data_IF_824810316768
#
_entry.id   IF_824810316768
#
_cell.length_a   1.000
_cell.length_b   1.000
_cell.length_c   1.000
_cell.angle_alpha   90.00
_cell.angle_beta   90.00
_cell.angle_gamma   90.00
#
_symmetry.space_group_name_H-M   'P 1'
#
loop_
_entity.id
_entity.type
_entity.pdbx_description
1 polymer ?
#
# COMPACT_ATOMS: atom_id res chain seq x y z
N UNK A 1 14.85 -8.40 -8.14
CA UNK A 1 13.74 -8.95 -7.52
C UNK A 1 13.39 -7.06 -7.07
N UNK A 2 12.14 -6.56 -7.09
CA UNK A 2 12.13 -5.12 -6.72
C UNK A 2 11.90 -4.40 -5.48
N UNK A 3 12.53 -4.90 -4.71
CA UNK A 3 12.95 -4.52 -3.50
C UNK A 3 13.03 -3.22 -2.69
N UNK A 4 13.65 -2.10 -4.32
CA UNK A 4 13.29 -0.63 -4.15
C UNK A 4 11.81 -0.29 -4.01
N UNK A 5 10.70 -1.16 -4.47
CA UNK A 5 9.50 -0.72 -4.41
C UNK A 5 8.72 -1.20 -3.17
N UNK A 6 7.59 -0.61 -3.01
CA UNK A 6 6.75 -0.62 -2.04
C UNK A 6 5.81 -1.82 -1.49
N UNK A 7 5.48 -2.68 -0.51
CA UNK A 7 4.78 -3.58 -1.23
C UNK A 7 3.60 -3.75 0.10
N UNK A 8 2.24 -3.86 -0.29
CA UNK A 8 1.17 -4.14 0.61
C UNK A 8 0.69 -6.32 0.42
N UNK A 9 0.65 -6.98 1.62
CA UNK A 9 0.33 -8.17 1.77
C UNK A 9 -0.96 -8.59 2.52
N UNK A 10 -1.85 -9.15 2.38
CA UNK A 10 -2.93 -9.35 3.32
C UNK A 10 -2.43 -10.80 4.09
N UNK A 11 -2.46 -10.06 5.49
CA UNK A 11 -2.18 -11.76 6.13
C UNK A 11 -3.01 -12.03 7.42
N UNK A 12 -3.76 -11.80 7.43
CA UNK A 12 -5.30 -11.96 7.72
C UNK A 12 -6.67 -11.31 7.83
N UNK A 13 -7.82 -11.97 8.04
CA UNK A 13 -8.71 -11.32 7.15
C UNK A 13 -10.04 -12.30 8.50
N UNK A 14 -11.84 -11.57 8.72
CA UNK A 14 -12.42 -11.88 9.18
C UNK A 14 -13.21 -12.52 7.86
N UNK A 15 -13.58 -14.32 7.90
CA UNK A 15 -13.78 -14.74 7.16
C UNK A 15 -15.18 -14.72 7.38
N UNK A 16 -16.23 -14.91 5.73
CA UNK A 16 -17.33 -14.64 5.94
C UNK A 16 -17.74 -13.35 6.20
N UNK A 17 -16.59 -12.65 5.90
CA UNK A 17 -17.72 -11.07 6.09
C UNK A 17 -18.80 -10.44 5.33
N UNK A 18 -18.73 -11.02 4.10
CA UNK A 18 -19.82 -10.74 3.03
C UNK A 18 -21.25 -10.84 3.95
N UNK A 19 -21.36 -11.91 4.35
CA UNK A 19 -22.35 -12.66 5.13
C UNK A 19 -22.63 -12.00 5.99
N UNK A 20 -21.36 -11.75 7.37
CA UNK A 20 -21.94 -11.21 8.56
C UNK A 20 -22.59 -9.33 8.11
N UNK A 21 -21.76 -9.10 6.73
CA UNK A 21 -22.52 -7.35 6.81
C UNK A 21 -23.55 -7.67 6.25
N UNK A 22 -24.21 -8.45 5.71
CA UNK A 22 -25.71 -8.27 5.05
C UNK A 22 -26.39 -9.07 5.94
N UNK A 23 -26.25 -9.77 6.66
CA UNK A 23 -26.93 -10.27 8.36
C UNK A 23 -27.40 -8.91 9.11
N UNK A 24 -26.41 -8.26 9.34
CA UNK A 24 -26.02 -6.95 10.48
C UNK A 24 -26.73 -6.09 9.63
N UNK A 25 -27.03 -5.92 8.77
CA UNK A 25 -27.70 -4.91 7.92
C UNK A 25 -28.96 -5.05 7.88
N UNK A 26 -29.54 -6.74 7.36
CA UNK A 26 -30.97 -6.84 7.47
C UNK A 26 -31.00 -7.32 9.45
N UNK A 27 -30.59 -7.66 9.97
CA UNK A 27 -31.07 -7.88 10.89
C UNK A 27 -31.65 -6.25 12.32
N UNK A 28 -31.67 -5.33 11.49
CA UNK A 28 -32.27 -4.05 12.01
C UNK A 28 -33.41 -4.00 11.24
N UNK A 29 -33.76 -4.23 10.35
CA UNK A 29 -35.30 -4.43 9.50
C UNK A 29 -36.20 -5.84 10.25
N UNK A 30 -35.27 -6.85 10.56
CA UNK A 30 -36.05 -8.09 10.70
C UNK A 30 -36.56 -8.40 12.20
N UNK A 31 -37.43 -9.24 12.78
CA UNK A 31 -37.86 -9.60 13.84
C UNK A 31 -37.26 -10.74 14.53
N UNK A 32 -36.47 -11.51 13.27
CA UNK A 32 -35.61 -12.59 13.76
C UNK A 32 -34.89 -12.36 14.33
N UNK A 33 -33.88 -13.14 15.08
CA UNK A 33 -32.10 -12.98 15.34
C UNK A 33 -31.04 -13.41 14.38
N UNK A 34 -29.75 -13.35 14.56
CA UNK A 34 -28.86 -12.80 13.55
C UNK A 34 -28.44 -14.01 13.53
N UNK A 35 -28.37 -15.26 13.99
CA UNK A 35 -28.10 -16.70 13.75
C UNK A 35 -29.36 -17.16 12.61
N UNK A 36 -30.64 -16.84 13.05
CA UNK A 36 -31.70 -17.51 11.51
C UNK A 36 -31.27 -16.33 10.43
N UNK A 37 -31.00 -15.28 10.41
CA UNK A 37 -30.61 -14.47 9.36
C UNK A 37 -29.30 -14.98 8.73
N UNK A 38 -28.20 -15.18 8.99
CA UNK A 38 -26.79 -15.83 8.78
C UNK A 38 -27.37 -17.22 8.23
N UNK A 39 -28.30 -17.57 8.49
CA UNK A 39 -28.04 -19.22 8.30
C UNK A 39 -29.38 -19.39 6.54
N UNK A 40 -29.75 -18.37 6.74
CA UNK A 40 -30.84 -17.80 5.52
C UNK A 40 -30.04 -16.96 4.71
N UNK A 41 -28.50 -16.65 5.13
CA UNK A 41 -27.66 -16.04 3.94
C UNK A 41 -26.73 -16.47 3.04
N UNK A 42 -27.66 -16.83 1.58
CA UNK A 42 -26.28 -16.96 0.87
C UNK A 42 -25.78 -16.33 0.01
N UNK A 43 -24.28 -16.38 -0.51
CA UNK A 43 -23.54 -15.87 -1.25
C UNK A 43 -24.07 -14.34 -2.28
N UNK A 44 -25.03 -15.24 -2.78
CA UNK A 44 -25.67 -14.24 -4.00
C UNK A 44 -26.68 -12.69 -3.09
N UNK A 45 -27.30 -13.31 -1.98
CA UNK A 45 -27.86 -12.20 -1.48
C UNK A 45 -26.92 -11.60 -0.78
N UNK A 46 -26.22 -11.96 0.04
CA UNK A 46 -25.13 -11.05 1.05
C UNK A 46 -24.64 -9.94 -0.33
N UNK A 47 -23.98 -10.55 -1.24
CA UNK A 47 -23.43 -9.33 -2.49
C UNK A 47 -24.74 -8.70 -2.66
N UNK A 48 -25.97 -8.40 -3.00
CA UNK A 48 -27.06 -8.22 -2.81
C UNK A 48 -27.19 -6.84 -1.79
N UNK A 49 -27.00 -7.20 -0.78
CA UNK A 49 -27.14 -6.23 0.46
C UNK A 49 -26.21 -5.35 0.70
N UNK A 50 -25.02 -5.83 0.41
CA UNK A 50 -23.35 -5.42 0.28
C UNK A 50 -23.73 -4.22 -0.46
N UNK A 51 -24.13 -4.72 -1.97
CA UNK A 51 -24.44 -3.62 -2.88
C UNK A 51 -25.39 -2.07 -2.59
N UNK A 52 -26.14 -2.10 -2.35
CA UNK A 52 -27.18 -1.50 -1.80
C UNK A 52 -26.51 -0.61 -0.62
N UNK A 53 -25.95 -1.36 0.34
CA UNK A 53 -24.91 -0.79 1.32
C UNK A 53 -23.97 0.50 0.84
N UNK A 54 -23.19 0.08 0.12
CA UNK A 54 -22.28 0.62 -1.30
C UNK A 54 -23.35 1.94 -1.74
N UNK A 55 -24.42 1.82 -2.55
CA UNK A 55 -24.93 2.71 -3.37
C UNK A 55 -25.64 3.88 -1.92
N UNK A 56 -26.45 3.64 -1.23
CA UNK A 56 -27.01 4.42 -0.14
C UNK A 56 -26.54 4.65 0.72
N UNK A 57 -24.43 4.45 0.65
CA UNK A 57 -23.18 4.86 1.69
C UNK A 57 -24.00 4.82 2.87
N UNK A 58 -24.79 3.51 3.28
CA UNK A 58 -24.74 2.89 4.59
C UNK A 58 -23.69 2.31 5.26
N UNK A 59 -22.53 3.01 5.72
CA UNK A 59 -21.22 2.32 5.81
C UNK A 59 -21.34 1.78 7.37
N UNK A 60 -21.95 1.68 8.02
CA UNK A 60 -22.20 1.14 9.36
C UNK A 60 -22.23 -0.30 9.64
N UNK A 61 -22.73 -1.74 8.60
CA UNK A 61 -22.54 -2.70 8.94
C UNK A 61 -21.44 -3.07 8.13
N UNK A 62 -20.74 -2.39 7.10
CA UNK A 62 -19.32 -2.47 6.80
C UNK A 62 -18.51 -2.80 7.70
N UNK A 63 -18.71 -1.76 9.41
CA UNK A 63 -17.50 -2.15 9.98
C UNK A 63 -17.15 -3.27 10.70
N UNK A 64 -18.88 -4.76 10.51
CA UNK A 64 -18.53 -5.79 10.73
C UNK A 64 -17.08 -6.62 10.46
N UNK A 65 -16.38 -6.81 9.54
CA UNK A 65 -14.98 -6.64 8.89
C UNK A 65 -14.00 -6.08 9.13
N UNK A 66 -12.61 -7.19 9.36
CA UNK A 66 -11.79 -6.75 9.18
C UNK A 66 -10.92 -7.47 8.40
N UNK A 67 -9.84 -6.63 8.04
CA UNK A 67 -9.06 -6.64 7.13
C UNK A 67 -7.43 -6.61 7.65
N UNK A 68 -6.10 -7.45 7.38
CA UNK A 68 -4.82 -7.13 7.90
C UNK A 68 -3.48 -7.22 7.13
N UNK A 69 -3.01 -6.13 7.01
CA UNK A 69 -1.88 -5.90 6.36
C UNK A 69 -0.55 -5.60 6.85
N UNK A 70 0.47 -6.73 6.06
CA UNK A 70 1.67 -6.39 6.10
C UNK A 70 2.19 -5.53 4.72
N UNK A 71 2.30 -3.97 5.29
CA UNK A 71 2.81 -3.12 4.56
C UNK A 71 4.60 -2.80 4.96
N UNK A 72 5.28 -3.01 4.02
CA UNK A 72 6.33 -2.32 3.64
C UNK A 72 6.62 -1.06 2.80
N UNK A 73 6.76 0.14 3.13
CA UNK A 73 7.03 1.18 2.61
C UNK A 73 8.32 2.32 3.23
N UNK A 74 8.43 3.73 2.39
CA UNK A 74 9.14 4.38 3.43
C UNK A 74 8.57 4.75 4.68
N UNK A 75 9.62 5.89 4.70
CA UNK A 75 9.27 6.42 6.13
C UNK A 75 8.21 7.30 5.93
N UNK A 76 7.93 8.14 4.80
CA UNK A 76 7.16 8.97 4.22
C UNK A 76 6.28 9.31 3.47
N UNK A 77 5.54 7.28 3.18
CA UNK A 77 4.33 6.67 2.83
C UNK A 77 3.73 7.01 4.14
N UNK A 78 4.95 6.20 5.36
CA UNK A 78 3.88 5.69 6.63
C UNK A 78 3.27 6.56 7.03
N UNK A 79 3.99 8.17 7.31
CA UNK A 79 3.21 9.41 7.70
C UNK A 79 1.87 9.72 6.62
N UNK A 80 1.69 8.86 5.40
CA UNK A 80 0.25 9.15 4.96
C UNK A 80 -0.90 7.99 5.31
N UNK A 81 0.05 6.85 5.56
CA UNK A 81 -1.13 5.82 5.87
C UNK A 81 -1.62 6.11 7.31
N UNK A 82 -0.76 6.43 8.13
CA UNK A 82 -1.09 6.68 10.05
C UNK A 82 -2.33 8.00 9.71
N UNK A 83 -2.57 8.56 8.75
CA UNK A 83 -3.71 9.59 8.94
C UNK A 83 -4.91 9.32 8.81
N UNK A 84 -4.92 7.90 8.56
CA UNK A 84 -6.18 7.17 8.69
C UNK A 84 -6.37 6.66 9.64
N UNK A 85 -7.05 7.08 10.12
CA UNK A 85 -7.40 7.23 11.74
C UNK A 85 -8.39 6.11 12.18
N UNK A 86 -9.36 5.73 11.14
CA UNK A 86 -10.11 3.82 11.45
C UNK A 86 -9.59 3.07 10.84
N UNK A 87 -7.92 2.57 11.78
CA UNK A 87 -7.45 2.13 11.51
C UNK A 87 -6.44 1.47 13.13
N UNK A 88 -5.58 0.49 12.74
CA UNK A 88 -4.72 -0.05 13.46
C UNK A 88 -3.83 -0.43 13.32
N UNK A 89 -2.22 0.15 14.10
CA UNK A 89 -0.86 0.12 13.06
C UNK A 89 -0.34 -0.06 14.00
N UNK A 90 0.67 -0.98 13.77
CA UNK A 90 2.09 -1.93 14.71
C UNK A 90 3.21 -1.45 13.65
N UNK A 91 4.08 -0.62 14.12
CA UNK A 91 5.43 -0.10 13.16
C UNK A 91 6.42 -0.44 13.32
N UNK A 92 7.72 -0.87 12.60
CA UNK A 92 9.01 -1.17 13.16
C UNK A 92 9.47 0.22 13.63
N UNK A 93 9.75 0.32 15.06
CA UNK A 93 10.31 1.22 15.79
C UNK A 93 11.96 1.31 14.88
N UNK A 94 12.37 2.65 14.84
CA UNK A 94 13.36 3.03 14.87
C UNK A 94 14.14 3.72 16.08
N UNK A 95 13.49 2.71 17.48
CA UNK A 95 14.53 3.91 18.65
C UNK A 95 15.13 2.43 19.18
N UNK A 96 15.13 1.13 18.55
CA UNK A 96 15.51 -0.15 18.83
C UNK A 96 15.81 -0.94 17.89
N UNK A 97 15.92 -0.52 16.57
CA UNK A 97 16.20 -1.32 15.54
C UNK A 97 16.27 -0.76 14.27
N UNK A 98 17.43 -0.89 13.51
CA UNK A 98 17.98 -0.48 12.12
C UNK A 98 18.03 -1.66 11.34
N UNK A 99 17.47 -2.79 11.59
CA UNK A 99 17.21 -4.09 10.56
C UNK A 99 17.16 -4.11 8.87
N UNK A 100 16.55 -3.05 8.49
CA UNK A 100 16.89 -2.93 6.91
C UNK A 100 18.82 -2.42 6.75
N UNK A 101 19.13 -1.23 7.39
CA UNK A 101 19.99 -0.87 7.32
C UNK A 101 21.50 -1.76 8.16
N UNK A 102 21.20 -2.88 8.34
CA UNK A 102 21.85 -3.99 8.28
C UNK A 102 21.75 -4.91 7.49
N UNK A 103 21.08 -4.90 6.86
CA UNK A 103 20.48 -5.62 5.73
C UNK A 103 21.05 -5.23 4.44
N UNK A 104 21.30 -3.33 4.06
CA UNK A 104 21.99 -3.02 3.33
C UNK A 104 23.53 -3.08 3.57
N UNK A 105 23.99 -3.15 4.81
CA UNK A 105 25.36 -3.30 4.93
C UNK A 105 26.18 -4.40 4.84
N UNK A 106 24.83 -5.88 4.91
CA UNK A 106 25.48 -7.36 4.42
C UNK A 106 25.74 -6.92 2.73
N UNK A 107 24.59 -6.61 2.07
CA UNK A 107 24.58 -6.14 0.65
C UNK A 107 26.15 -5.83 0.17
N UNK A 108 26.07 -4.69 1.13
CA UNK A 108 27.56 -3.88 0.67
C UNK A 108 29.08 -5.02 0.65
N UNK A 109 28.72 -5.76 2.16
CA UNK A 109 29.92 -6.95 2.06
C UNK A 109 30.31 -7.55 1.21
N UNK A 110 29.29 -8.19 0.63
CA UNK A 110 29.15 -8.98 -0.63
C UNK A 110 29.78 -8.32 -1.87
N UNK A 111 29.46 -7.10 -2.37
CA UNK A 111 29.91 -6.02 -3.17
C UNK A 111 30.94 -5.61 -3.06
N UNK A 112 31.78 -5.52 -2.09
CA UNK A 112 32.81 -4.91 -1.68
C UNK A 112 34.14 -5.81 -1.18
N UNK A 113 33.86 -7.47 -1.47
CA UNK A 113 34.37 -7.84 -0.15
C UNK A 113 34.82 -8.43 1.07
N UNK A 114 34.67 -7.09 1.97
CA UNK A 114 34.64 -6.54 3.05
C UNK A 114 34.21 -7.84 4.09
N UNK A 115 34.35 -8.87 4.87
CA UNK A 115 33.54 -9.24 5.72
C UNK A 115 32.85 -9.04 6.96
N UNK A 116 31.15 -9.56 7.16
CA UNK A 116 30.65 -9.03 7.85
C UNK A 116 30.72 -8.52 9.45
N UNK A 117 30.90 -8.02 10.09
CA UNK A 117 31.17 -7.73 11.72
C UNK A 117 30.24 -6.71 12.12
N UNK A 118 29.46 -7.13 13.47
CA UNK A 118 28.33 -6.50 13.89
C UNK A 118 29.20 -5.54 14.85
N UNK A 119 29.37 -4.53 14.49
CA UNK A 119 30.56 -3.36 15.16
C UNK A 119 30.40 -1.91 13.73
N UNK A 120 29.88 -1.06 14.70
CA UNK A 120 29.57 0.41 13.95
C UNK A 120 30.82 1.16 13.41
N UNK A 121 32.10 0.70 13.47
CA UNK A 121 33.31 0.97 12.72
C UNK A 121 33.41 0.07 11.36
N UNK A 122 33.04 -1.00 11.61
CA UNK A 122 33.48 -2.02 10.52
C UNK A 122 32.17 -1.54 9.64
N UNK A 123 31.21 -1.43 9.93
CA UNK A 123 29.70 -0.64 9.19
C UNK A 123 30.43 0.61 8.36
N UNK A 124 30.81 1.50 9.13
CA UNK A 124 31.85 2.87 8.22
C UNK A 124 32.84 2.35 7.33
N UNK A 125 33.30 1.73 7.96
CA UNK A 125 34.70 1.01 6.52
C UNK A 125 33.97 0.57 5.34
N UNK A 126 33.10 0.16 5.38
CA UNK A 126 32.36 -0.94 4.28
C UNK A 126 31.30 0.58 3.49
N UNK A 127 31.08 1.09 4.35
CA UNK A 127 30.55 2.19 3.65
C UNK A 127 31.29 3.24 2.67
N UNK A 128 32.56 3.28 3.51
CA UNK A 128 33.59 4.10 2.67
C UNK A 128 33.92 3.30 1.90
N UNK A 129 34.72 2.53 1.99
CA UNK A 129 34.98 1.44 0.33
C UNK A 129 34.04 1.47 -0.75
N UNK A 130 32.81 1.15 -0.57
CA UNK A 130 31.66 1.46 -1.12
C UNK A 130 31.73 2.51 -2.08
N UNK A 131 31.62 3.68 -1.01
CA UNK A 131 31.84 5.08 -1.32
C UNK A 131 32.81 5.45 -2.63
N UNK A 132 34.30 4.91 -2.08
CA UNK A 132 35.00 5.06 -2.89
C UNK A 132 35.41 4.22 -4.02
N UNK A 133 34.78 3.11 -4.37
CA UNK A 133 34.64 2.05 -5.75
C UNK A 133 33.70 2.25 -6.28
N UNK A 134 33.05 3.36 -5.99
CA UNK A 134 31.82 4.20 -6.97
C UNK A 134 31.34 3.30 -8.05
N UNK A 135 30.62 2.25 -7.23
CA UNK A 135 29.99 1.08 -7.92
C UNK A 135 28.84 1.92 -9.28
N UNK A 136 28.58 1.01 -10.21
CA UNK A 136 27.92 0.90 -11.23
C UNK A 136 26.39 1.31 -10.62
N UNK A 137 25.55 2.13 -11.56
CA UNK A 137 23.55 2.74 -10.73
C UNK A 137 23.22 0.86 -10.19
N UNK A 138 23.18 0.25 -11.26
CA UNK A 138 22.42 -1.02 -10.50
C UNK A 138 23.10 -1.37 -9.33
N UNK A 139 24.31 -1.47 -8.82
CA UNK A 139 25.05 -2.54 -7.98
C UNK A 139 24.16 -1.79 -7.01
N UNK A 140 24.72 -0.21 -6.89
CA UNK A 140 24.65 0.48 -6.17
C UNK A 140 22.86 0.36 -5.70
N UNK A 141 21.90 0.44 -6.20
CA UNK A 141 20.53 0.12 -6.46
C UNK A 141 20.59 -0.94 -5.64
N UNK A 142 21.21 -1.93 -5.70
CA UNK A 142 20.92 -3.36 -4.85
C UNK A 142 20.78 -3.32 -3.83
N UNK A 143 22.44 -2.60 -3.36
CA UNK A 143 22.31 -2.57 -2.40
C UNK A 143 21.44 -1.54 -1.55
N UNK A 144 21.61 -0.34 -1.54
CA UNK A 144 20.46 0.56 -1.11
C UNK A 144 18.72 0.53 -0.91
N UNK A 145 18.51 -0.54 -2.22
CA UNK A 145 17.02 -1.06 -2.34
C UNK A 145 17.40 -2.28 -0.91
N UNK A 146 18.42 -2.42 -0.28
CA UNK A 146 17.50 -3.02 1.14
C UNK A 146 17.05 -2.28 1.95
N UNK A 147 17.54 -1.00 2.31
CA UNK A 147 16.51 0.05 2.95
C UNK A 147 15.91 0.97 2.56
N UNK A 148 15.83 1.14 1.27
CA UNK A 148 15.15 2.02 0.93
C UNK A 148 14.21 1.91 0.00
N UNK A 149 13.04 2.43 -0.16
CA UNK A 149 12.11 2.80 -1.20
C UNK A 149 12.89 3.71 -2.37
N UNK A 150 12.39 3.17 -3.57
CA UNK A 150 13.56 4.24 -4.37
C UNK A 150 12.08 4.69 -5.66
N UNK A 151 12.44 6.20 -5.58
CA UNK A 151 11.24 6.15 -6.79
C UNK A 151 11.31 5.66 -7.78
N UNK A 152 10.19 5.15 -8.80
CA UNK A 152 10.53 5.19 -9.77
C UNK A 152 11.46 5.87 -10.82
N UNK A 153 10.86 7.06 -10.98
CA UNK A 153 12.14 8.39 -11.81
C UNK A 153 13.04 8.16 -11.96
N UNK A 154 13.58 7.63 -10.73
CA UNK A 154 15.12 8.01 -9.43
C UNK A 154 15.74 6.58 -10.65
N UNK A 155 15.10 5.28 -10.56
CA UNK A 155 15.12 4.21 -11.36
C UNK A 155 15.57 4.32 -12.99
N UNK A 156 14.46 5.20 -13.50
CA UNK A 156 14.16 5.40 -15.20
C UNK A 156 15.12 6.54 -15.51
N UNK A 157 15.89 7.16 -14.40
CA UNK A 157 16.64 8.33 -14.72
C UNK A 157 17.94 7.73 -14.54
N UNK A 158 18.35 6.34 -13.58
CA UNK A 158 19.62 5.61 -13.41
C UNK A 158 20.31 6.97 -12.55
N UNK A 159 19.53 7.72 -11.46
CA UNK A 159 20.02 9.08 -11.08
C UNK A 159 20.85 8.45 -9.79
N UNK A 160 21.87 7.97 -9.60
CA UNK A 160 23.47 7.48 -9.11
C UNK A 160 23.30 8.80 -7.74
N UNK A 161 23.76 10.05 -8.13
CA UNK A 161 23.75 10.51 -7.23
C UNK A 161 22.44 11.11 -6.12
N UNK A 162 20.84 10.70 -6.29
CA UNK A 162 20.42 10.03 -5.41
C UNK A 162 20.94 9.40 -4.21
N UNK A 163 21.35 7.58 -5.07
CA UNK A 163 21.58 6.58 -4.23
C UNK A 163 22.45 6.81 -3.30
N UNK A 164 23.49 7.97 -4.03
CA UNK A 164 25.06 7.94 -3.29
C UNK A 164 24.36 9.19 -1.95
N UNK A 165 23.66 10.19 -1.70
CA UNK A 165 22.88 10.74 -0.95
C UNK A 165 21.81 10.46 0.21
N UNK A 166 21.34 8.68 -0.36
CA UNK A 166 21.08 7.92 0.72
C UNK A 166 22.06 7.05 1.47
N UNK A 167 23.38 6.20 0.85
CA UNK A 167 23.98 6.06 1.33
C UNK A 167 25.13 6.97 2.58
N UNK A 168 25.12 8.21 2.05
CA UNK A 168 25.66 9.42 3.02
C UNK A 168 24.50 9.68 4.46
N UNK A 169 23.48 9.50 4.34
CA UNK A 169 22.48 9.61 5.16
C UNK A 169 22.82 8.11 6.52
N UNK A 170 23.37 7.29 5.75
CA UNK A 170 23.52 6.10 6.63
C UNK A 170 24.69 6.39 7.44
N UNK A 171 25.87 6.43 6.26
CA UNK A 171 27.13 6.75 6.97
C UNK A 171 26.98 7.59 7.88
N UNK A 172 26.33 8.87 8.04
CA UNK A 172 26.10 9.77 9.21
C UNK A 172 25.26 9.30 10.28
N UNK A 173 23.96 8.75 10.43
CA UNK A 173 23.56 7.63 11.37
C UNK A 173 24.80 6.75 11.84
N UNK A 174 25.67 5.98 11.32
CA UNK A 174 26.11 5.09 12.06
C UNK A 174 27.36 5.74 12.42
N UNK A 175 27.95 6.99 12.02
CA UNK A 175 29.11 7.92 12.44
C UNK A 175 28.77 8.60 13.91
N UNK A 176 27.17 8.62 14.11
CA UNK A 176 26.73 9.19 14.99
C UNK A 176 26.30 8.00 16.19
N UNK A 177 25.89 6.89 15.98
CA UNK A 177 25.74 5.62 16.89
C UNK A 177 27.23 5.38 17.29
N UNK A 178 28.14 5.24 16.28
CA UNK A 178 29.54 5.04 17.06
C UNK A 178 29.84 5.88 18.23
N UNK A 179 29.73 7.56 18.10
CA UNK A 179 30.06 8.29 19.17
C UNK A 179 29.05 8.21 20.15
N UNK A 180 28.08 7.55 20.26
CA UNK A 180 27.66 6.61 21.29
C UNK A 180 26.22 7.29 21.87
N UNK A 181 25.82 8.27 20.33
CA UNK A 181 24.33 8.91 20.47
C UNK A 181 23.44 7.64 20.06
N UNK A 182 22.00 7.90 21.06
CA UNK A 182 21.13 6.95 20.88
C UNK A 182 20.63 6.96 19.43
N UNK A 183 20.33 5.65 19.34
CA UNK A 183 18.74 5.43 18.01
C UNK A 183 18.32 6.48 17.68
N UNK A 184 17.50 6.57 19.07
CA UNK A 184 16.35 7.72 19.04
C UNK A 184 16.83 9.25 18.53
N UNK A 185 17.95 9.48 18.73
CA UNK A 185 18.37 10.58 18.73
C UNK A 185 19.05 10.72 16.63
N UNK A 186 19.76 9.07 16.56
CA UNK A 186 20.54 9.42 15.60
C UNK A 186 19.71 9.02 14.30
N UNK A 187 18.32 8.64 15.02
CA UNK A 187 17.64 8.48 13.30
C UNK A 187 17.16 9.33 12.61
N UNK A 188 16.88 11.12 13.43
CA UNK A 188 17.10 11.92 12.62
C UNK A 188 17.74 12.72 11.61
N UNK A 189 19.14 11.81 11.29
CA UNK A 189 19.73 12.02 10.31
C UNK A 189 19.57 10.99 8.89
N UNK A 190 18.70 10.04 9.42
CA UNK A 190 18.20 9.29 8.29
C UNK A 190 16.92 9.58 7.25
N UNK A 191 17.05 9.59 6.01
CA UNK A 191 16.59 10.01 4.83
C UNK A 191 14.78 9.73 5.01
N UNK A 192 14.23 10.36 4.72
CA UNK A 192 12.40 9.75 4.54
C UNK A 192 12.07 8.57 3.55
N UNK A 193 12.98 8.58 3.00
CA UNK A 193 12.84 6.83 2.10
C UNK A 193 13.01 5.99 2.72
N UNK A 194 14.04 5.75 4.28
CA UNK A 194 14.18 4.68 4.81
C UNK A 194 12.52 3.57 5.14
N UNK A 195 13.31 2.14 4.54
CA UNK A 195 12.06 1.43 4.76
C UNK A 195 11.48 1.19 6.30
N UNK A 196 10.55 0.83 6.22
CA UNK A 196 9.64 0.53 7.69
C UNK A 196 8.62 -0.79 6.98
N UNK A 197 8.52 -1.25 8.13
CA UNK A 197 7.35 -2.59 8.09
C UNK A 197 5.95 -2.01 8.72
N UNK A 198 5.21 -2.16 8.51
CA UNK A 198 4.33 -2.31 9.98
C UNK A 198 3.11 -2.41 9.25
N UNK A 199 2.45 -3.71 10.70
CA UNK A 199 0.76 -4.21 10.11
C UNK A 199 0.23 -3.31 10.24
N UNK A 200 -1.10 -3.10 9.10
CA UNK A 200 -2.32 -2.17 9.46
C UNK A 200 -3.54 -2.88 9.29
N UNK A 201 -4.53 -3.01 10.19
CA UNK A 201 -5.78 -3.54 10.32
C UNK A 201 -7.12 -2.15 9.46
N UNK A 202 -7.72 -2.54 9.35
CA UNK A 202 -8.96 -1.80 8.36
C UNK A 202 -10.22 -2.42 8.51
N UNK A 203 -11.16 -2.41 8.28
CA UNK A 203 -12.02 -2.37 7.93
C UNK A 203 -12.88 -2.36 6.99
N UNK A 204 -13.95 -2.98 6.46
CA UNK A 204 -14.80 -2.85 5.04
C UNK A 204 -14.73 -0.97 4.98
N UNK A 205 -15.52 -0.36 5.87
CA UNK A 205 -15.50 0.99 5.75
C UNK A 205 -14.86 1.78 5.27
N UNK A 206 -13.61 1.82 6.10
CA UNK A 206 -12.40 2.51 6.43
C UNK A 206 -11.92 2.02 4.79
N UNK A 207 -12.00 0.91 4.00
CA UNK A 207 -11.04 0.47 3.28
C UNK A 207 -12.26 1.12 1.56
N UNK A 208 -13.47 0.75 1.82
CA UNK A 208 -14.27 0.78 0.60
C UNK A 208 -14.88 2.45 0.59
N UNK A 209 -14.80 3.48 1.59
CA UNK A 209 -15.47 4.57 1.73
C UNK A 209 -14.27 5.92 1.62
N UNK A 210 -12.92 5.30 2.23
CA UNK A 210 -12.18 6.51 2.75
C UNK A 210 -10.77 5.69 1.98
N UNK A 211 -10.40 4.78 2.26
CA UNK A 211 -8.60 4.70 2.05
C UNK A 211 -8.44 4.59 0.46
N UNK A 212 -9.23 3.30 -0.23
CA UNK A 212 -9.22 2.90 -1.35
C UNK A 212 -9.72 3.99 -1.71
N UNK A 213 -10.96 4.47 -1.79
CA UNK A 213 -10.69 5.86 -2.94
C UNK A 213 -10.36 7.10 -2.65
N UNK A 214 -9.37 7.51 -1.97
CA UNK A 214 -8.47 8.57 -1.48
C UNK A 214 -7.03 8.03 -2.14
N UNK A 215 -6.52 6.60 -1.95
CA UNK A 215 -5.10 6.56 -2.11
C UNK A 215 -4.92 5.74 -3.48
N UNK A 216 -6.20 5.07 -4.26
CA UNK A 216 -5.76 4.68 -5.70
C UNK A 216 -6.06 5.81 -6.67
N UNK A 217 -6.46 7.26 -6.24
CA UNK A 217 -6.46 8.30 -7.15
C UNK A 217 -5.51 8.60 -7.62
N UNK A 218 -5.11 9.00 -8.92
CA UNK A 218 -3.60 9.28 -10.23
C UNK A 218 -3.55 10.30 -9.39
N UNK A 219 -4.02 11.13 -8.23
CA UNK A 219 -3.84 12.25 -7.61
C UNK A 219 -2.73 11.82 -6.12
N UNK A 220 -2.89 10.94 -5.60
CA UNK A 220 -1.98 10.44 -4.73
C UNK A 220 -0.44 10.48 -5.01
N UNK A 221 0.16 10.51 -4.27
CA UNK A 221 2.00 10.14 -4.08
C UNK A 221 1.73 8.75 -4.63
N UNK A 222 2.59 8.72 -5.24
CA UNK A 222 2.65 7.04 -5.99
C UNK A 222 3.06 6.05 -5.36
N UNK A 223 3.82 6.44 -4.49
CA UNK A 223 4.24 5.29 -3.43
C UNK A 223 2.66 4.70 -2.72
N UNK A 224 2.09 5.15 -2.02
CA UNK A 224 0.77 5.01 -0.94
C UNK A 224 -0.32 4.84 -2.32
N UNK A 225 -0.07 5.39 -3.27
CA UNK A 225 -1.13 4.60 -4.33
C UNK A 225 -0.79 2.98 -4.72
N UNK A 226 0.66 2.92 -5.01
CA UNK A 226 1.00 1.23 -5.25
C UNK A 226 0.67 0.44 -4.14
N UNK A 227 0.87 0.96 -2.61
CA UNK A 227 -0.06 0.16 -1.53
C UNK A 227 -0.88 0.20 -1.72
N UNK A 228 -1.89 1.17 -2.41
CA UNK A 228 -3.73 1.01 -1.38
C UNK A 228 -3.96 0.34 -2.89
N UNK A 229 -3.39 0.00 -4.13
CA UNK A 229 -3.80 -0.96 -5.14
C UNK A 229 -3.11 -2.41 -5.50
N UNK A 230 -1.91 -2.49 -4.38
CA UNK A 230 -1.74 -4.19 -4.42
C UNK A 230 -2.98 -4.63 -2.75
N UNK A 231 -3.01 -3.59 -1.90
CA UNK A 231 -3.98 -3.74 -0.62
C UNK A 231 -5.24 -4.33 -1.59
N UNK A 232 -5.77 -3.29 -2.83
CA UNK A 232 -7.30 -3.39 -3.18
C UNK A 232 -7.27 -4.76 -4.38
N UNK A 233 -6.09 -5.45 -4.92
CA UNK A 233 -6.17 -6.53 -5.69
C UNK A 233 -6.04 -7.70 -4.45
N UNK A 234 -5.47 -7.97 -3.18
CA UNK A 234 -5.62 -8.87 -2.49
C UNK A 234 -7.31 -9.12 -1.63
N UNK A 235 -7.76 -8.15 -1.82
CA UNK A 235 -9.37 -7.66 -1.42
C UNK A 235 -10.08 -8.35 -2.18
N UNK A 236 -10.01 -8.35 -3.46
CA UNK A 236 -11.16 -8.37 -4.60
C UNK A 236 -10.10 -9.83 -4.69
N UNK A 237 -9.16 -10.52 -4.43
CA UNK A 237 -9.32 -11.98 -4.50
C UNK A 237 -9.55 -12.57 -3.13
N UNK A 238 -9.72 -12.14 -1.66
CA UNK A 238 -10.74 -12.91 -0.73
C UNK A 238 -12.14 -12.64 -0.47
N UNK A 239 -12.53 -11.31 -1.07
CA UNK A 239 -14.06 -11.05 -0.81
C UNK A 239 -14.46 -10.03 -1.90
N UNK A 240 -14.49 -10.66 -3.24
CA UNK A 240 -14.93 -10.33 -4.67
C UNK A 240 -15.89 -9.62 -4.57
N UNK A 241 -16.84 -10.05 -3.61
CA UNK A 241 -18.43 -9.41 -3.37
C UNK A 241 -18.49 -8.12 -2.46
N UNK A 242 -17.26 -7.82 -2.07
CA UNK A 242 -17.37 -6.39 -1.22
C UNK A 242 -16.49 -5.38 -1.92
N UNK A 243 -15.41 -6.41 -2.84
CA UNK A 243 -14.47 -5.52 -3.15
C UNK A 243 -14.42 -4.96 -5.00
N UNK A 244 -15.11 -5.92 -5.49
CA UNK A 244 -15.56 -5.89 -7.29
C UNK A 244 -15.53 -4.34 -7.46
N UNK A 245 -16.56 -3.92 -6.73
CA UNK A 245 -16.71 -2.41 -6.75
C UNK A 245 -16.44 -1.24 -6.35
N UNK A 246 -14.81 -1.58 -5.82
CA UNK A 246 -13.90 -0.46 -5.16
C UNK A 246 -13.34 -0.33 -6.29
N UNK A 247 -12.71 1.02 -5.70
CA UNK A 247 -11.94 2.00 -7.02
C UNK A 247 -11.60 3.75 -6.48
N UNK A 248 -11.09 4.30 -7.44
CA UNK A 248 -10.50 5.66 -6.96
C UNK A 248 -12.04 6.49 -6.80
N UNK A 249 -12.11 7.53 -6.43
CA UNK A 249 -13.12 8.39 -5.64
C UNK A 249 -14.29 8.48 -7.18
N UNK A 250 -13.98 8.67 -8.17
CA UNK A 250 -14.20 8.37 -9.24
C UNK A 250 -15.56 7.30 -9.88
N UNK A 251 -15.47 6.21 -8.71
CA UNK A 251 -15.80 4.81 -9.36
C UNK A 251 -16.39 4.86 -8.15
N UNK A 252 -16.33 5.39 -6.57
CA UNK A 252 -17.46 5.27 -5.61
C UNK A 252 -18.56 5.95 -5.58
N UNK A 253 -17.96 7.44 -6.53
CA UNK A 253 -18.97 8.55 -6.56
C UNK A 253 -19.84 7.91 -7.63
N UNK A 254 -19.59 7.38 -8.95
CA UNK A 254 -20.42 6.96 -10.02
C UNK A 254 -21.82 5.48 -9.28
N UNK A 255 -21.05 4.96 -8.42
CA UNK A 255 -21.50 3.53 -7.97
C UNK A 255 -23.02 4.16 -6.80
N UNK A 256 -23.03 5.61 -6.58
CA UNK A 256 -23.73 6.04 -5.83
C UNK A 256 -25.30 6.78 -6.33
N UNK A 257 -24.42 7.04 -7.56
CA UNK A 257 -25.82 8.04 -8.63
C UNK A 257 -26.27 7.15 -9.64
N UNK A 258 -25.87 5.73 -10.13
CA UNK A 258 -26.12 4.83 -10.49
C UNK A 258 -27.56 3.72 -10.03
N UNK A 259 -28.40 3.29 -11.18
CA UNK A 259 -29.15 2.22 -10.93
C UNK A 259 -28.39 0.68 -10.36
N UNK A 260 -27.49 0.30 -10.91
CA UNK A 260 -26.64 -0.25 -10.52
C UNK A 260 -25.19 -0.12 -10.77
N UNK A 261 -23.97 -0.51 -9.78
CA UNK A 261 -22.95 -0.37 -9.84
C UNK A 261 -22.32 -1.15 -11.10
N UNK A 262 -21.14 -0.24 -11.64
CA UNK A 262 -20.31 -1.01 -12.17
C UNK A 262 -18.81 -1.73 -11.79
N UNK A 263 -18.53 -2.90 -11.56
CA UNK A 263 -16.94 -3.19 -11.10
C UNK A 263 -16.10 -2.65 -11.65
N UNK A 264 -14.97 -2.29 -11.21
CA UNK A 264 -13.72 -1.96 -11.56
C UNK A 264 -13.37 -2.58 -13.17
N UNK A 265 -13.11 -3.77 -13.11
CA UNK A 265 -12.68 -4.28 -14.49
C UNK A 265 -13.45 -3.74 -15.65
N UNK A 266 -15.14 -3.67 -15.05
CA UNK A 266 -15.70 -3.07 -16.24
C UNK A 266 -15.70 -1.30 -16.67
N UNK A 267 -15.32 -0.76 -15.87
CA UNK A 267 -14.52 0.45 -16.08
C UNK A 267 -13.01 0.71 -16.65
N UNK A 268 -12.18 -0.33 -16.33
CA UNK A 268 -11.05 -0.63 -17.40
C UNK A 268 -10.82 -0.95 -18.30
N UNK A 269 -11.75 -1.75 -18.32
CA UNK A 269 -12.57 -2.62 -19.95
C UNK A 269 -13.22 -1.46 -20.77
N UNK A 270 -13.86 -0.37 -20.05
CA UNK A 270 -14.34 0.41 -21.15
C UNK A 270 -15.86 -0.09 -20.85
N UNK A 271 -16.79 -0.99 -20.93
CA UNK A 271 -17.65 -1.19 -20.66
C UNK A 271 -18.94 -0.67 -19.88
N UNK A 272 -18.31 -0.30 -19.33
CA UNK A 272 -18.64 0.95 -18.33
C UNK A 272 -18.34 2.32 -18.34
N UNK A 273 -19.37 3.03 -19.35
CA UNK A 273 -19.48 4.57 -19.11
C UNK A 273 -19.46 5.18 -17.80
N UNK A 274 -18.87 6.10 -17.18
CA UNK A 274 -18.80 6.58 -15.85
C UNK A 274 -20.15 8.05 -16.30
N UNK A 275 -21.08 8.27 -15.24
CA UNK A 275 -22.56 8.70 -15.94
C UNK A 275 -22.05 10.62 -15.20
N UNK A 276 -21.43 10.61 -14.36
CA UNK A 276 -20.94 12.36 -13.88
C UNK A 276 -20.13 12.85 -15.39
N UNK A 277 -20.24 14.02 -15.42
CA UNK A 277 -19.33 14.89 -16.63
C UNK A 277 -18.20 14.95 -16.10
N UNK A 278 -17.71 15.20 -15.02
CA UNK A 278 -16.31 15.02 -14.69
C UNK A 278 -16.20 14.64 -13.02
N UNK A 279 -14.52 13.98 -13.01
CA UNK A 279 -14.65 13.94 -11.37
C UNK A 279 -14.22 14.44 -10.38
N UNK A 280 -14.26 14.33 -9.44
CA UNK A 280 -13.72 15.11 -8.11
C UNK A 280 -12.27 15.91 -8.33
N UNK A 281 -11.21 15.24 -9.16
CA UNK A 281 -10.38 15.93 -9.64
C UNK A 281 -10.26 16.53 -10.47
N UNK A 282 -11.26 16.94 -11.44
CA UNK A 282 -11.79 17.75 -13.01
C UNK A 282 -11.21 17.11 -13.78
N UNK A 283 -11.09 15.70 -13.79
CA UNK A 283 -11.17 14.67 -14.60
C UNK A 283 -12.32 14.35 -15.56
N UNK A 284 -12.45 15.27 -17.15
CA UNK A 284 -13.32 14.67 -17.50
C UNK A 284 -13.91 12.72 -17.98
N UNK A 285 -14.75 13.14 -18.04
CA UNK A 285 -15.40 12.13 -18.22
C UNK A 285 -14.93 10.98 -18.95
N UNK A 286 -14.44 11.10 -20.45
CA UNK A 286 -13.92 10.58 -21.11
C UNK A 286 -12.47 10.18 -21.08
N UNK A 287 -12.07 10.99 -20.19
CA UNK A 287 -10.60 10.53 -19.39
C UNK A 287 -10.25 9.75 -18.39
N UNK A 288 -11.84 9.56 -17.39
CA UNK A 288 -11.68 8.92 -16.14
C UNK A 288 -11.36 7.34 -16.24
N UNK A 289 -11.97 6.48 -17.28
CA UNK A 289 -11.21 5.51 -17.48
C UNK A 289 -9.62 5.18 -18.00
N UNK A 290 -8.89 6.03 -18.64
CA UNK A 290 -7.73 5.98 -19.17
C UNK A 290 -7.03 6.20 -17.67
N UNK A 291 -7.39 7.40 -17.38
CA UNK A 291 -6.94 7.84 -15.62
C UNK A 291 -6.47 6.50 -14.74
N UNK A 292 -8.08 6.23 -14.56
CA UNK A 292 -7.58 4.75 -13.29
C UNK A 292 -6.75 3.66 -14.09
N UNK A 293 -6.61 3.51 -15.07
CA UNK A 293 -5.71 2.88 -15.86
C UNK A 293 -4.03 3.03 -15.42
N UNK A 294 -3.92 4.38 -15.90
CA UNK A 294 -3.18 5.11 -15.09
C UNK A 294 -1.94 5.15 -14.05
N UNK A 295 -3.29 5.22 -13.28
CA UNK A 295 -3.16 4.63 -11.65
C UNK A 295 -2.80 3.55 -11.55
N UNK A 296 -3.47 2.36 -11.86
CA UNK A 296 -3.27 1.29 -11.66
C UNK A 296 -1.75 0.70 -12.65
N UNK A 297 -1.18 1.19 -13.77
CA UNK A 297 0.27 0.47 -14.31
C UNK A 297 1.55 1.47 -13.37
N UNK A 298 0.93 2.11 -12.27
CA UNK A 298 2.05 2.77 -11.67
C UNK A 298 2.36 1.40 -10.34
N UNK A 299 1.45 0.81 -10.11
CA UNK A 299 1.50 -0.01 -8.78
C UNK A 299 2.24 -1.49 -8.55
N UNK A 300 3.12 -1.62 -9.81
CA UNK A 300 3.97 -2.43 -10.07
C UNK A 300 5.37 -2.60 -10.45
N UNK A 301 6.85 -3.36 -9.63
CA UNK A 301 7.13 -3.60 -10.79
C UNK A 301 7.06 -5.44 -11.11
N UNK A 302 6.57 -5.78 -12.29
CA UNK A 302 6.67 -7.30 -12.59
C UNK A 302 5.52 -7.79 -12.17
N UNK A 303 3.95 -7.34 -12.39
CA UNK A 303 3.10 -8.04 -12.73
C UNK A 303 1.82 -7.19 -14.23
N UNK A 304 2.69 -8.72 -15.39
CA UNK A 304 2.53 -8.87 -16.45
C UNK A 304 0.80 -9.45 -16.30
N UNK A 305 0.51 -9.87 -15.18
CA UNK A 305 -1.11 -10.33 -14.67
C UNK A 305 -1.91 -9.49 -14.29
N UNK A 306 -1.69 -7.89 -14.06
CA UNK A 306 -2.85 -6.67 -14.08
C UNK A 306 -3.31 -6.84 -15.42
N UNK A 307 -3.42 -7.84 -15.94
CA UNK A 307 -4.67 -7.75 -17.33
C UNK A 307 -5.84 -8.22 -16.61
N UNK A 308 -6.83 -7.86 -16.91
CA UNK A 308 -8.13 -8.82 -16.85
C UNK A 308 -8.33 -9.83 -17.81
N UNK A 309 -8.40 -10.52 -17.34
CA UNK A 309 -8.71 -12.00 -17.71
C UNK A 309 -9.80 -11.98 -18.91
N UNK A 310 -8.95 -12.25 -20.16
CA UNK A 310 -9.86 -12.58 -21.35
C UNK A 310 -10.81 -13.37 -20.69
#
# INVERSE_FOLDING_TARGET
MCRHLPSARLVAYLHDSPRIIASASKLTLSPKDFTSISEGMSGERAEEWVRELVKRGHGSPLEHSLFVFEVVCSRACSHQLVRHRHASFSQLSQRYSDKYLRGMIKKACELTGIPYAEDYGAFLRVLGSLSASSPGFHDLLDVVAEAFIVPPRVVEAEDKGFLEALLRGVESYYRAVASGISFEDARYLLPQAVKTRLLVSMNARELLEVFIPLRTCSRAQWEVRNVAWQMLMELRRVAPELFKYAGPRCVLQDARVRAAPCTLDEYLSGSCTPTVERCPELVPRDRIAECIRNALRGAGCGHGDLEPGS
#
